data_IF_393836269847
#
_entry.id   IF_393836269847
#
_cell.length_a   1.000
_cell.length_b   1.000
_cell.length_c   1.000
_cell.angle_alpha   90.00
_cell.angle_beta   90.00
_cell.angle_gamma   90.00
#
_symmetry.space_group_name_H-M   'P 1'
#
loop_
_entity.id
_entity.type
_entity.pdbx_description
1 polymer ?
#
# COMPACT_ATOMS: atom_id res chain seq x y z
N UNK A 1 -2.76 7.84 13.62
CA UNK A 1 -2.84 6.90 13.56
C UNK A 1 -4.10 6.70 14.56
N UNK A 2 -4.95 7.35 15.47
CA UNK A 2 -6.19 6.75 15.63
C UNK A 2 -7.37 6.88 14.48
N UNK A 3 -7.69 7.07 13.47
CA UNK A 3 -8.60 7.41 12.57
C UNK A 3 -8.24 5.52 11.66
N UNK A 4 -6.99 5.24 11.89
CA UNK A 4 -6.75 3.90 11.21
C UNK A 4 -6.89 2.52 12.15
N UNK A 5 -7.04 3.03 13.27
CA UNK A 5 -7.03 1.96 14.13
C UNK A 5 -8.35 1.81 14.70
N UNK A 6 -9.30 3.01 14.54
CA UNK A 6 -10.72 3.06 15.08
C UNK A 6 -11.44 2.63 14.01
N UNK A 7 -11.13 2.94 12.70
CA UNK A 7 -11.74 2.36 11.39
C UNK A 7 -11.22 1.47 10.59
N UNK A 8 -12.56 1.13 9.50
CA UNK A 8 -12.27 -0.44 9.68
C UNK A 8 -11.20 -0.94 8.30
N UNK A 9 -10.35 0.07 8.21
CA UNK A 9 -9.66 0.54 6.46
C UNK A 9 -8.52 -0.88 6.83
N UNK A 10 -8.57 -2.01 7.78
CA UNK A 10 -8.08 -3.03 8.58
C UNK A 10 -8.56 -4.47 7.82
N UNK A 11 -9.61 -3.92 7.76
CA UNK A 11 -10.11 -5.67 7.55
C UNK A 11 -9.97 -6.31 6.26
N UNK A 12 -9.72 -5.70 5.14
CA UNK A 12 -9.06 -6.51 3.98
C UNK A 12 -7.77 -6.97 4.74
N UNK A 13 -6.73 -6.49 5.62
CA UNK A 13 -5.75 -7.35 6.04
C UNK A 13 -6.20 -8.67 6.90
N UNK A 14 -7.31 -8.63 7.65
CA UNK A 14 -7.99 -9.59 8.47
C UNK A 14 -8.81 -10.82 7.83
N UNK A 15 -9.47 -10.31 6.39
CA UNK A 15 -9.98 -11.39 5.48
C UNK A 15 -8.75 -12.09 4.77
N UNK A 16 -7.65 -11.43 4.55
CA UNK A 16 -6.19 -11.74 3.72
C UNK A 16 -5.93 -12.34 5.08
N UNK A 17 -5.89 -12.63 6.23
CA UNK A 17 -5.21 -13.29 7.43
C UNK A 17 -5.88 -14.96 7.57
N UNK A 18 -7.32 -14.45 7.47
CA UNK A 18 -8.30 -16.07 7.37
C UNK A 18 -7.99 -16.82 5.94
N UNK A 19 -7.84 -15.92 4.96
CA UNK A 19 -7.27 -17.11 4.21
C UNK A 19 -6.13 -17.45 3.51
N UNK A 20 -4.92 -16.88 4.27
CA UNK A 20 -3.35 -17.17 4.75
C UNK A 20 -3.43 -18.49 5.64
N UNK A 21 -4.13 -17.99 6.80
CA UNK A 21 -4.16 -18.70 8.11
C UNK A 21 -5.02 -19.69 8.22
N UNK A 22 -6.39 -19.72 7.88
CA UNK A 22 -6.97 -20.46 7.79
C UNK A 22 -7.50 -21.05 6.67
N UNK A 23 -7.26 -21.07 5.45
CA UNK A 23 -7.49 -21.68 3.73
C UNK A 23 -8.52 -21.66 3.71
N UNK A 24 -9.51 -20.11 3.93
CA UNK A 24 -10.65 -19.82 3.45
C UNK A 24 -10.12 -19.48 1.78
N UNK A 25 -11.15 -19.88 0.85
CA UNK A 25 -11.74 -19.00 -0.11
C UNK A 25 -11.52 -17.64 0.01
N UNK A 26 -11.46 -16.39 -0.70
CA UNK A 26 -10.98 -15.33 -0.55
C UNK A 26 -12.81 -14.34 -0.12
N UNK A 27 -13.64 -15.13 -1.20
CA UNK A 27 -15.12 -14.86 -1.08
C UNK A 27 -15.42 -15.23 0.70
N UNK A 28 -15.36 -16.14 0.85
CA UNK A 28 -15.52 -16.67 2.28
C UNK A 28 -15.05 -15.86 3.14
N UNK A 29 -13.95 -15.53 3.55
CA UNK A 29 -13.25 -15.09 3.97
C UNK A 29 -13.84 -13.16 4.09
N UNK A 30 -13.80 -12.87 2.74
CA UNK A 30 -14.61 -11.34 2.68
C UNK A 30 -15.93 -11.35 3.45
N UNK A 31 -16.54 -12.45 3.07
CA UNK A 31 -18.14 -12.27 3.29
C UNK A 31 -18.57 -12.41 5.09
N UNK A 32 -17.27 -13.06 5.77
CA UNK A 32 -17.44 -13.38 7.43
C UNK A 32 -17.06 -12.07 7.60
N UNK A 33 -15.83 -11.49 6.91
CA UNK A 33 -15.27 -9.73 7.53
C UNK A 33 -16.32 -8.46 7.52
N UNK A 34 -17.05 -8.49 6.29
CA UNK A 34 -18.21 -7.76 6.08
C UNK A 34 -18.92 -8.00 7.46
N UNK A 35 -19.55 -9.03 7.44
CA UNK A 35 -20.50 -9.34 8.35
C UNK A 35 -19.82 -9.12 10.12
N UNK A 36 -18.77 -9.48 10.13
CA UNK A 36 -18.04 -8.49 11.46
C UNK A 36 -17.96 -7.17 11.63
N UNK A 37 -17.59 -6.47 10.42
CA UNK A 37 -17.21 -4.88 10.21
C UNK A 37 -18.87 -4.23 10.77
N UNK A 38 -20.48 -4.76 10.01
CA UNK A 38 -21.83 -4.26 9.73
C UNK A 38 -21.84 -4.49 11.84
N UNK A 39 -21.60 -5.39 12.23
CA UNK A 39 -21.87 -5.98 13.41
C UNK A 39 -20.81 -5.16 14.25
N UNK A 40 -20.05 -4.69 14.20
CA UNK A 40 -19.10 -3.95 14.92
C UNK A 40 -19.33 -2.51 15.01
N UNK A 41 -19.92 -1.72 13.41
CA UNK A 41 -20.70 -0.61 13.75
C UNK A 41 -21.78 -0.58 14.13
N UNK A 42 -22.67 -1.27 14.18
CA UNK A 42 -24.47 -1.42 14.67
C UNK A 42 -23.59 -0.97 16.52
N UNK A 43 -22.99 -1.97 17.11
CA UNK A 43 -22.55 -1.85 18.56
C UNK A 43 -21.92 -1.09 19.17
N UNK A 44 -21.43 0.18 18.06
CA UNK A 44 -20.36 1.49 18.01
C UNK A 44 -19.10 0.61 18.31
N UNK A 45 -18.74 -0.69 18.24
CA UNK A 45 -17.43 -1.00 18.63
C UNK A 45 -16.38 -0.62 17.50
N UNK A 46 -15.32 -0.47 17.97
CA UNK A 46 -13.81 0.16 16.48
C UNK A 46 -13.42 -1.48 16.05
N UNK A 47 -12.51 -0.81 14.80
CA UNK A 47 -11.99 -1.98 14.53
C UNK A 47 -10.84 -2.63 15.38
N UNK A 48 -10.00 -1.93 16.18
CA UNK A 48 -8.93 -2.50 17.15
C UNK A 48 -9.98 -3.26 18.43
N UNK A 49 -11.15 -3.17 18.21
CA UNK A 49 -12.29 -4.01 19.80
C UNK A 49 -12.53 -4.77 19.07
N UNK A 50 -12.21 -5.26 17.62
CA UNK A 50 -13.10 -6.92 17.63
C UNK A 50 -12.29 -7.63 18.08
N UNK A 51 -12.95 -8.65 18.60
CA UNK A 51 -13.10 -10.01 19.10
C UNK A 51 -13.10 -11.14 18.33
N UNK A 52 -11.79 -12.10 19.18
CA UNK A 52 -12.14 -13.48 18.43
C UNK A 52 -13.54 -14.00 18.21
N UNK A 53 -14.74 -13.74 19.39
CA UNK A 53 -15.90 -14.20 19.37
C UNK A 53 -16.85 -13.76 18.35
N UNK A 54 -16.55 -12.45 17.67
CA UNK A 54 -17.48 -11.52 16.71
C UNK A 54 -17.03 -12.15 15.52
N UNK A 55 -15.98 -12.92 15.27
CA UNK A 55 -15.18 -13.81 14.33
C UNK A 55 -16.06 -14.91 14.02
N UNK A 56 -15.80 -15.70 15.40
CA UNK A 56 -16.32 -16.82 15.59
C UNK A 56 -18.25 -16.72 15.37
N UNK A 57 -19.02 -15.94 15.94
CA UNK A 57 -20.08 -15.60 15.32
C UNK A 57 -20.39 -15.55 13.82
N UNK A 58 -19.76 -14.74 13.40
CA UNK A 58 -19.48 -14.31 12.00
C UNK A 58 -19.72 -15.31 10.93
N UNK A 59 -18.33 -16.15 11.35
CA UNK A 59 -18.23 -17.19 10.28
C UNK A 59 -18.94 -18.53 10.74
N UNK A 60 -19.77 -18.81 11.64
CA UNK A 60 -20.69 -19.97 11.96
C UNK A 60 -21.98 -19.64 11.34
N UNK A 61 -22.26 -17.75 10.97
CA UNK A 61 -23.47 -17.54 10.21
C UNK A 61 -23.01 -17.72 8.63
N UNK A 62 -21.88 -17.56 8.78
CA UNK A 62 -21.86 -17.73 7.20
C UNK A 62 -21.51 -18.78 6.35
N UNK A 63 -21.00 -19.70 6.99
CA UNK A 63 -20.56 -20.81 6.56
C UNK A 63 -20.87 -22.35 7.18
N UNK A 64 -21.88 -22.28 8.52
CA UNK A 64 -22.01 -23.14 9.23
C UNK A 64 -21.08 -23.51 10.51
N UNK A 65 -19.88 -23.22 10.19
CA UNK A 65 -18.74 -23.53 10.98
C UNK A 65 -18.23 -22.60 11.80
N UNK A 66 -17.84 -22.49 13.19
CA UNK A 66 -16.75 -21.68 13.61
C UNK A 66 -15.15 -21.50 13.18
N UNK A 67 -14.82 -20.66 13.41
CA UNK A 67 -13.86 -20.03 12.67
C UNK A 67 -13.07 -19.73 13.70
N UNK A 68 -12.23 -20.36 14.94
CA UNK A 68 -11.51 -19.34 16.36
C UNK A 68 -10.27 -18.79 15.46
N UNK A 69 -9.95 -17.82 15.65
CA UNK A 69 -8.60 -16.67 15.53
C UNK A 69 -8.28 -16.28 17.03
N UNK A 70 -7.14 -16.70 17.27
CA UNK A 70 -6.47 -16.39 18.14
C UNK A 70 -5.88 -14.80 18.59
N UNK A 71 -6.56 -14.07 19.61
CA UNK A 71 -6.68 -12.65 19.84
C UNK A 71 -4.90 -12.13 19.76
N UNK A 72 -4.41 -13.12 19.49
CA UNK A 72 -2.53 -12.47 18.46
C UNK A 72 -3.03 -12.07 17.23
N UNK A 73 -3.31 -13.04 16.94
CA UNK A 73 -3.31 -13.32 15.34
C UNK A 73 -4.21 -11.57 15.01
N UNK A 74 -5.83 -11.86 15.83
CA UNK A 74 -6.59 -10.59 15.71
C UNK A 74 -6.11 -9.57 15.88
N UNK A 75 -5.09 -9.16 16.70
CA UNK A 75 -4.25 -8.13 16.95
C UNK A 75 -3.77 -7.91 16.01
N UNK A 76 -2.33 -8.88 14.95
CA UNK A 76 -1.56 -8.50 14.46
C UNK A 76 -2.42 -8.10 12.84
N UNK A 77 -3.58 -8.98 12.65
CA UNK A 77 -4.31 -8.43 11.77
C UNK A 77 -4.74 -7.10 11.40
N UNK A 78 -5.08 -6.49 12.93
CA UNK A 78 -6.03 -5.01 13.03
C UNK A 78 -4.94 -3.94 13.20
N UNK A 79 -3.57 -4.70 13.28
CA UNK A 79 -2.56 -3.15 13.62
C UNK A 79 -1.89 -2.72 12.31
N UNK A 80 -2.55 -1.50 12.17
CA UNK A 80 -2.36 -0.39 10.52
C UNK A 80 -0.71 -0.25 10.40
N UNK A 81 0.01 -0.86 10.98
CA UNK A 81 1.73 -0.65 10.91
C UNK A 81 1.84 -2.19 10.76
N UNK A 82 1.61 -3.08 11.28
CA UNK A 82 1.43 -4.84 10.83
C UNK A 82 1.76 -4.81 9.31
N UNK A 83 0.20 -4.52 8.80
CA UNK A 83 -0.27 -4.32 7.58
C UNK A 83 0.73 -3.62 6.39
N UNK A 84 1.34 -2.70 6.80
CA UNK A 84 1.79 -1.65 6.25
C UNK A 84 3.26 -2.60 6.11
N UNK A 85 3.96 -3.17 7.15
CA UNK A 85 5.01 -3.62 7.15
C UNK A 85 5.12 -5.25 6.34
N UNK A 86 4.07 -5.75 6.11
CA UNK A 86 3.83 -7.16 5.64
C UNK A 86 3.41 -6.95 3.65
N UNK A 87 3.47 -5.48 3.73
CA UNK A 87 3.44 -5.16 2.52
C UNK A 87 4.60 -4.82 1.30
N UNK A 88 5.89 -5.61 1.50
CA UNK A 88 7.31 -5.07 1.90
C UNK A 88 7.32 -6.07 0.47
N UNK A 89 6.40 -5.44 -0.96
CA UNK A 89 7.05 -5.70 -2.37
C UNK A 89 7.30 -4.55 -2.96
N UNK A 90 7.72 -4.98 -4.24
CA UNK A 90 8.06 -3.95 -5.33
C UNK A 90 6.63 -3.08 -5.33
N UNK A 91 6.72 -1.32 -5.33
CA UNK A 91 6.11 -0.62 -5.44
C UNK A 91 5.39 -0.53 -3.54
N UNK A 92 5.15 -1.29 -2.82
CA UNK A 92 4.28 -1.51 -1.58
C UNK A 92 4.98 -0.29 -0.59
N UNK A 93 3.90 0.02 0.62
CA UNK A 93 4.25 1.02 1.26
C UNK A 93 5.00 0.54 2.30
N UNK A 94 5.84 -0.58 2.51
CA UNK A 94 6.25 -1.01 3.71
C UNK A 94 7.80 0.01 3.41
N UNK A 95 8.57 0.36 4.76
CA UNK A 95 9.42 1.52 4.99
C UNK A 95 10.81 1.54 4.08
N UNK A 96 10.94 -0.09 3.81
CA UNK A 96 12.21 -0.81 2.95
C UNK A 96 11.98 -0.61 1.88
N UNK A 97 10.88 -1.04 1.42
CA UNK A 97 10.13 -0.49 -0.63
C UNK A 97 10.37 0.47 -0.33
N UNK A 98 9.84 1.21 -0.24
CA UNK A 98 9.62 3.14 -0.09
C UNK A 98 11.31 3.26 -0.17
N UNK A 99 11.89 3.48 0.91
CA UNK A 99 13.58 3.43 0.66
C UNK A 99 14.05 2.67 -0.31
N UNK A 100 13.57 1.54 -0.75
CA UNK A 100 14.37 1.05 -2.48
C UNK A 100 14.16 1.64 -3.26
N UNK A 101 12.76 2.11 -3.26
CA UNK A 101 12.36 3.08 -4.81
C UNK A 101 12.95 4.48 -4.59
N UNK A 102 13.06 4.87 -3.44
CA UNK A 102 13.33 6.30 -3.45
C UNK A 102 14.84 6.68 -3.76
N UNK A 103 15.86 5.27 -3.57
CA UNK A 103 16.97 5.48 -3.72
C UNK A 103 17.14 5.15 -5.55
N UNK A 104 16.22 4.18 -5.84
CA UNK A 104 16.07 4.15 -7.06
C UNK A 104 15.68 5.09 -8.07
N UNK A 105 14.67 5.89 -7.54
CA UNK A 105 14.24 7.25 -8.31
C UNK A 105 15.11 8.24 -8.53
N UNK A 106 15.89 8.67 -6.92
CA UNK A 106 17.29 9.45 -7.03
C UNK A 106 18.32 9.24 -8.24
N UNK A 107 18.62 8.01 -8.24
CA UNK A 107 19.17 7.88 -9.34
C UNK A 107 19.29 8.50 -10.64
N UNK A 108 17.66 7.82 -11.12
CA UNK A 108 16.86 8.39 -12.46
C UNK A 108 16.65 9.66 -12.62
N UNK A 109 16.67 10.40 -11.09
CA UNK A 109 16.16 11.75 -11.49
C UNK A 109 17.73 12.48 -11.70
N UNK A 110 19.00 12.31 -10.76
CA UNK A 110 20.29 12.32 -11.67
C UNK A 110 20.74 12.46 -12.75
N UNK A 111 20.66 11.16 -13.57
CA UNK A 111 20.26 10.98 -15.14
C UNK A 111 19.78 11.64 -15.69
N UNK A 112 18.68 12.19 -15.52
CA UNK A 112 17.63 12.86 -16.43
C UNK A 112 18.03 14.66 -16.38
N UNK A 113 18.23 15.27 -14.83
CA UNK A 113 19.37 16.11 -14.86
C UNK A 113 20.61 16.36 -16.15
N UNK A 114 21.48 15.90 -15.83
CA UNK A 114 22.29 15.46 -16.77
C UNK A 114 22.10 15.35 -18.07
N UNK A 115 21.15 14.51 -18.44
CA UNK A 115 20.56 14.81 -19.93
C UNK A 115 20.10 15.47 -20.61
N UNK A 116 19.32 16.49 -19.55
CA UNK A 116 19.07 17.90 -19.84
C UNK A 116 19.80 19.26 -19.84
N UNK A 117 20.79 19.02 -18.87
CA UNK A 117 22.15 20.21 -19.23
C UNK A 117 22.99 19.19 -20.48
N UNK A 118 22.94 18.34 -20.63
CA UNK A 118 23.87 18.16 -22.08
C UNK A 118 23.12 18.62 -23.30
N UNK A 119 21.58 18.15 -23.42
CA UNK A 119 21.00 18.79 -24.30
C UNK A 119 21.03 20.57 -24.82
N UNK A 120 20.46 21.32 -23.27
CA UNK A 120 20.65 22.73 -23.18
C UNK A 120 22.16 23.29 -23.64
N UNK A 121 23.44 22.52 -23.63
CA UNK A 121 24.37 23.06 -24.03
C UNK A 121 24.74 22.96 -25.87
N UNK A 122 24.30 21.67 -26.09
CA UNK A 122 23.91 21.34 -27.41
C UNK A 122 23.56 22.21 -28.41
N UNK A 123 22.02 23.03 -27.91
CA UNK A 123 21.32 24.02 -28.60
C UNK A 123 22.42 25.21 -28.26
N UNK A 124 22.93 25.74 -27.03
CA UNK A 124 23.14 26.61 -27.43
C UNK A 124 24.78 26.82 -28.05
N UNK A 125 25.68 25.50 -28.26
CA UNK A 125 26.93 25.41 -29.23
C UNK A 125 25.80 25.67 -31.03
N UNK A 126 24.83 25.20 -30.75
CA UNK A 126 24.26 24.85 -32.08
C UNK A 126 23.79 26.26 -32.66
N UNK A 127 23.37 26.83 -31.54
CA UNK A 127 22.44 28.32 -32.16
C UNK A 127 24.19 29.19 -32.43
N UNK A 128 24.93 29.26 -31.36
CA UNK A 128 26.31 29.96 -31.58
C UNK A 128 27.17 29.67 -32.71
N UNK A 129 26.85 28.48 -33.67
CA UNK A 129 27.56 28.34 -35.14
C UNK A 129 26.75 28.87 -35.83
N UNK A 130 25.37 28.64 -35.63
CA UNK A 130 24.63 29.14 -36.76
C UNK A 130 24.52 30.92 -36.80
N UNK A 131 24.88 31.68 -35.92
CA UNK A 131 25.36 33.03 -35.66
C UNK A 131 26.33 33.30 -36.29
N UNK A 132 27.20 32.52 -36.27
CA UNK A 132 28.71 32.40 -36.87
C UNK A 132 28.99 32.23 -38.30
N UNK A 133 28.05 31.28 -38.43
CA UNK A 133 27.52 31.12 -40.37
C UNK A 133 27.23 32.44 -40.84
N UNK A 134 25.94 32.94 -40.08
CA UNK A 134 25.05 33.91 -40.69
C UNK A 134 26.27 35.24 -41.14
N UNK A 135 26.61 35.47 -40.03
CA UNK A 135 28.04 36.66 -39.85
C UNK A 135 28.67 36.32 -40.80
N UNK A 136 28.85 35.35 -42.02
CA UNK A 136 30.04 34.77 -42.70
C UNK A 136 28.85 35.40 -44.08
N UNK A 137 27.74 35.27 -43.99
CA UNK A 137 27.22 35.29 -44.92
C UNK A 137 26.60 36.33 -45.24
N UNK A 138 26.69 37.12 -44.94
CA UNK A 138 26.36 39.09 -44.61
C UNK A 138 27.85 39.24 -44.80
N UNK A 139 28.89 39.46 -45.10
CA UNK A 139 30.46 40.23 -44.89
C UNK A 139 30.83 40.16 -46.36
#
# INVERSE_FOLDING_TARGET
MKNLREGFTTATDLADTLVRNHGLPFRQAHDIIVDVVINALERGVKAEEITPEMVEEASEKATGRRLTVSANELKSALDPYQNLKRRNTEGGPAPEAVKKMMRSRRKVLAQQEKRRAERLRRLDESRAELDRAEKKLYA
#
